data_IF_505386923797
#
_entry.id   IF_505386923797
#
_cell.length_a   1.000
_cell.length_b   1.000
_cell.length_c   1.000
_cell.angle_alpha   90.00
_cell.angle_beta   90.00
_cell.angle_gamma   90.00
#
_symmetry.space_group_name_H-M   'P 1'
#
loop_
_entity.id
_entity.type
_entity.pdbx_description
1 polymer ?
#
# COMPACT_ATOMS: atom_id res chain seq x y z
N UNK A 1 14.41 -5.48 2.95
CA UNK A 1 13.31 -4.83 2.48
C UNK A 1 12.68 -4.16 3.39
N UNK A 2 12.81 -2.47 3.68
CA UNK A 2 12.27 -2.20 4.59
C UNK A 2 12.51 -0.46 4.38
N UNK A 3 13.12 -0.25 3.24
CA UNK A 3 13.56 1.35 2.75
C UNK A 3 12.38 2.25 2.73
N UNK A 4 11.37 1.93 2.45
CA UNK A 4 9.90 2.68 2.59
C UNK A 4 9.62 3.10 3.93
N UNK A 5 9.50 1.75 4.82
CA UNK A 5 9.59 1.92 6.10
C UNK A 5 9.98 2.92 7.20
N UNK A 6 11.56 2.71 6.48
CA UNK A 6 12.59 3.85 7.65
C UNK A 6 11.99 5.01 6.72
N UNK A 7 12.04 5.41 5.34
CA UNK A 7 11.52 7.04 4.82
C UNK A 7 10.21 7.26 5.34
N UNK A 8 9.40 6.40 5.53
CA UNK A 8 7.84 7.12 5.57
C UNK A 8 7.90 7.16 7.81
N UNK A 9 8.80 7.00 8.04
CA UNK A 9 8.96 6.79 9.91
C UNK A 9 8.38 8.23 10.07
N UNK A 10 7.78 8.66 10.95
CA UNK A 10 7.34 10.00 11.45
C UNK A 10 6.55 10.95 10.68
N UNK A 11 6.35 10.17 9.44
CA UNK A 11 5.36 10.75 8.09
C UNK A 11 4.53 10.52 8.02
N UNK A 12 3.86 9.46 8.80
CA UNK A 12 2.44 8.54 8.19
C UNK A 12 1.43 9.17 9.28
N UNK A 13 0.50 9.46 8.51
CA UNK A 13 -0.71 10.38 9.17
C UNK A 13 -1.98 9.87 8.55
N UNK A 14 -2.37 8.59 9.19
CA UNK A 14 -4.29 7.96 8.76
C UNK A 14 -5.12 9.16 8.92
N UNK A 15 -4.89 10.14 10.03
CA UNK A 15 -5.83 10.70 10.58
C UNK A 15 -6.11 12.18 9.16
N UNK A 16 -5.01 12.02 8.66
CA UNK A 16 -4.73 13.44 7.94
C UNK A 16 -4.03 12.74 6.49
N UNK A 17 -4.50 11.98 6.03
CA UNK A 17 -3.44 11.06 5.04
C UNK A 17 -2.75 12.19 4.01
N UNK A 18 -2.82 13.70 3.51
CA UNK A 18 -2.26 14.33 2.61
C UNK A 18 -1.04 15.43 3.78
N UNK A 19 -0.93 15.05 4.96
CA UNK A 19 0.17 15.62 5.86
C UNK A 19 1.46 14.42 5.10
N UNK A 20 1.99 15.04 4.94
CA UNK A 20 3.62 14.39 4.55
C UNK A 20 3.31 13.35 2.96
N UNK A 21 2.73 13.83 2.47
CA UNK A 21 2.23 13.32 0.89
C UNK A 21 3.60 13.47 -0.36
N UNK A 22 4.08 14.55 0.15
CA UNK A 22 5.06 15.48 -0.91
C UNK A 22 6.45 14.93 -0.74
N UNK A 23 6.90 14.20 0.77
CA UNK A 23 7.65 13.72 1.26
C UNK A 23 7.25 11.95 1.16
N UNK A 24 6.44 11.79 0.77
CA UNK A 24 6.53 10.04 1.03
C UNK A 24 6.29 10.02 -0.25
N UNK A 25 5.81 11.20 -1.84
CA UNK A 25 5.70 10.86 -3.40
C UNK A 25 7.18 9.97 -3.12
N UNK A 26 7.37 9.69 -4.56
CA UNK A 26 7.78 8.61 -5.53
C UNK A 26 8.13 9.32 -6.85
N UNK A 27 9.36 10.03 -7.19
CA UNK A 27 8.74 10.61 -8.16
C UNK A 27 10.12 10.75 -9.48
N UNK A 28 9.98 10.36 -10.41
CA UNK A 28 10.45 10.70 -11.80
C UNK A 28 10.32 11.51 -12.82
N UNK A 29 11.07 12.37 -13.21
CA UNK A 29 10.83 13.55 -13.97
C UNK A 29 12.09 13.56 -14.95
N UNK A 30 12.24 14.82 -15.74
CA UNK A 30 12.87 15.16 -16.49
C UNK A 30 14.51 15.38 -15.95
N UNK A 31 13.97 16.50 -15.01
CA UNK A 31 14.92 17.45 -13.70
C UNK A 31 15.79 15.99 -12.87
N UNK A 32 14.84 15.28 -12.76
CA UNK A 32 15.11 14.08 -11.86
C UNK A 32 14.66 12.39 -11.60
N UNK A 33 15.49 12.48 -12.86
CA UNK A 33 15.51 10.72 -13.44
C UNK A 33 15.26 9.30 -12.33
N UNK A 34 15.54 9.96 -11.37
CA UNK A 34 15.63 8.84 -10.60
C UNK A 34 15.37 8.94 -9.29
N UNK A 35 14.50 8.78 -8.43
CA UNK A 35 13.75 8.85 -7.44
C UNK A 35 15.07 8.03 -5.92
N UNK A 36 15.81 8.52 -5.22
CA UNK A 36 16.96 7.82 -4.40
C UNK A 36 16.30 6.79 -3.60
N UNK A 37 15.03 6.92 -3.62
CA UNK A 37 14.08 5.21 -2.87
C UNK A 37 14.60 4.41 -3.79
N UNK A 38 13.99 4.45 -5.05
CA UNK A 38 13.55 3.82 -6.18
C UNK A 38 15.51 3.22 -6.71
N UNK A 39 16.55 4.07 -6.81
CA UNK A 39 18.00 3.79 -6.61
C UNK A 39 18.65 3.13 -5.63
N UNK A 40 18.06 3.59 -4.33
CA UNK A 40 18.61 2.87 -3.06
C UNK A 40 18.03 1.16 -3.13
N UNK A 41 16.66 0.70 -4.08
CA UNK A 41 16.30 -0.27 -4.09
C UNK A 41 17.21 -1.69 -4.76
N UNK A 42 17.20 -0.69 -6.00
CA UNK A 42 18.03 -0.59 -7.67
C UNK A 42 19.57 -1.58 -6.85
N UNK A 43 19.77 -0.68 -6.16
CA UNK A 43 21.23 -0.98 -5.56
C UNK A 43 21.63 -2.23 -4.58
N UNK A 44 20.55 -2.22 -3.30
CA UNK A 44 20.70 -3.20 -2.49
C UNK A 44 20.23 -4.54 -3.13
N UNK A 45 18.96 -4.77 -5.06
CA UNK A 45 18.74 -5.68 -5.25
C UNK A 45 19.96 -6.14 -6.17
N UNK A 46 20.54 -5.60 -6.72
CA UNK A 46 21.70 -6.00 -7.51
C UNK A 46 21.05 -5.45 -9.02
N UNK A 47 20.08 -4.87 -9.12
CA UNK A 47 19.29 -4.39 -10.29
C UNK A 47 19.74 -3.14 -10.71
N UNK A 48 19.99 -3.06 -12.06
CA UNK A 48 20.31 -1.59 -13.12
C UNK A 48 18.84 -1.14 -13.06
N UNK A 49 18.82 -0.26 -12.19
CA UNK A 49 17.97 0.97 -12.51
C UNK A 49 17.15 1.32 -14.06
N UNK A 50 17.77 1.34 -14.80
CA UNK A 50 17.54 1.69 -16.40
C UNK A 50 16.70 0.66 -16.79
N UNK A 51 17.06 -1.15 -16.14
CA UNK A 51 16.32 -1.95 -16.81
C UNK A 51 14.81 -2.21 -15.88
N UNK A 52 14.91 -1.39 -15.15
CA UNK A 52 13.16 -1.26 -14.56
C UNK A 52 12.10 -0.73 -15.69
N UNK A 53 12.40 0.17 -17.02
CA UNK A 53 11.59 0.27 -17.70
C UNK A 53 10.61 1.59 -17.60
N UNK A 54 10.91 2.30 -16.50
CA UNK A 54 9.90 3.52 -15.92
C UNK A 54 10.13 4.14 -16.97
N UNK A 55 8.92 5.10 -16.99
CA UNK A 55 8.62 6.08 -17.67
C UNK A 55 9.39 7.33 -17.73
N UNK A 56 9.55 8.29 -18.42
CA UNK A 56 10.71 9.58 -18.10
C UNK A 56 10.07 10.02 -17.04
N UNK A 57 8.35 10.09 -17.27
CA UNK A 57 7.61 11.03 -16.17
C UNK A 57 6.67 10.33 -15.23
N UNK A 58 6.85 10.16 -14.11
CA UNK A 58 6.17 9.39 -13.42
C UNK A 58 5.91 9.68 -11.47
N UNK A 59 4.85 9.82 -11.06
CA UNK A 59 4.52 10.33 -9.60
C UNK A 59 3.33 9.38 -9.13
N UNK A 60 4.28 8.24 -7.47
CA UNK A 60 3.21 7.63 -7.32
C UNK A 60 3.08 8.18 -6.08
N UNK A 61 2.05 8.44 -5.38
CA UNK A 61 1.81 8.92 -4.17
C UNK A 61 1.35 7.76 -3.72
N UNK A 62 2.14 7.40 -2.21
CA UNK A 62 1.47 6.27 -1.22
C UNK A 62 1.18 7.04 0.39
N UNK A 63 -0.40 7.05 -0.08
CA UNK A 63 -0.95 7.46 1.55
C UNK A 63 -1.15 6.41 2.33
N UNK A 64 -2.01 6.82 3.46
CA UNK A 64 -2.47 5.97 4.37
C UNK A 64 -4.12 5.77 3.36
N UNK A 65 -4.41 4.75 3.35
CA UNK A 65 -5.68 3.47 2.66
C UNK A 65 -5.23 3.99 1.40
N UNK A 66 -4.47 4.59 0.51
CA UNK A 66 -4.58 5.00 -0.69
C UNK A 66 -3.24 4.96 -1.42
N UNK A 67 -3.65 4.42 -2.95
CA UNK A 67 -1.85 4.13 -3.54
C UNK A 67 -2.05 5.09 -5.11
N UNK A 68 -2.06 6.07 -6.04
CA UNK A 68 -2.21 6.86 -6.60
C UNK A 68 -1.10 6.99 -7.70
N UNK A 69 -0.99 7.17 -9.02
CA UNK A 69 -0.36 7.29 -9.98
C UNK A 69 -0.50 8.16 -11.52
N UNK A 70 0.28 9.00 -11.65
CA UNK A 70 0.79 9.89 -12.74
C UNK A 70 1.42 9.53 -13.51
N UNK A 71 1.06 9.07 -15.31
CA UNK A 71 2.13 9.21 -16.08
C UNK A 71 2.48 10.71 -16.54
N UNK A 72 3.15 11.26 -16.77
CA UNK A 72 3.20 12.67 -17.40
C UNK A 72 3.03 13.69 -16.28
N UNK A 73 3.25 15.00 -16.68
CA UNK A 73 3.40 15.99 -15.46
C UNK A 73 1.66 16.78 -15.89
N UNK A 74 1.28 16.66 -17.00
CA UNK A 74 0.14 17.09 -17.57
C UNK A 74 -1.02 16.19 -17.48
N UNK A 75 -0.82 15.00 -17.11
CA UNK A 75 -1.65 13.77 -17.15
C UNK A 75 -2.86 14.07 -15.72
N UNK A 76 -4.43 13.19 -15.54
CA UNK A 76 -4.62 13.36 -14.57
C UNK A 76 -4.08 11.81 -13.26
N UNK A 77 -3.91 12.06 -12.48
CA UNK A 77 -3.74 11.11 -11.10
C UNK A 77 -4.92 9.72 -11.42
N UNK A 78 -4.55 8.90 -11.08
CA UNK A 78 -5.47 7.30 -11.18
C UNK A 78 -5.46 6.89 -10.28
N UNK A 79 -6.28 6.20 -9.49
CA UNK A 79 -5.87 5.01 -8.37
C UNK A 79 -5.63 3.99 -8.70
N UNK A 80 -4.55 3.61 -8.26
CA UNK A 80 -3.97 2.04 -8.34
C UNK A 80 -4.17 1.05 -7.43
N UNK A 81 -4.57 1.38 -6.15
CA UNK A 81 -4.95 0.56 -4.55
C UNK A 81 -6.00 1.62 -3.99
N UNK A 82 -7.12 1.05 -3.93
CA UNK A 82 -7.32 1.70 -2.40
C UNK A 82 -7.88 0.81 -1.44
N UNK A 83 -7.97 0.93 0.23
CA UNK A 83 -8.15 0.33 1.05
C UNK A 83 -8.96 1.11 2.28
N UNK A 84 -9.71 1.81 2.08
CA UNK A 84 -10.63 3.07 2.63
C UNK A 84 -11.55 2.14 3.34
N UNK A 85 -12.38 1.04 2.68
CA UNK A 85 -13.28 0.05 3.50
C UNK A 85 -12.83 -0.94 3.82
N UNK A 86 -11.59 -1.44 3.61
CA UNK A 86 -11.04 -2.22 4.70
C UNK A 86 -10.39 -1.58 6.25
N UNK A 87 -10.17 -0.45 6.28
CA UNK A 87 -9.90 -0.03 7.39
C UNK A 87 -10.71 0.24 8.50
N UNK A 88 -12.39 0.36 7.88
CA UNK A 88 -13.87 0.75 8.90
C UNK A 88 -13.72 -0.97 9.20
N UNK A 89 -13.59 -1.72 8.13
CA UNK A 89 -14.22 -2.96 8.64
C UNK A 89 -12.91 -3.40 9.64
N UNK A 90 -11.86 -3.16 9.31
CA UNK A 90 -10.63 -3.78 10.84
C UNK A 90 -10.54 -3.12 12.24
N UNK A 91 -11.32 -1.73 11.85
CA UNK A 91 -11.45 -1.47 13.54
C UNK A 91 -12.60 -1.51 13.93
N UNK A 92 -13.67 -1.97 12.97
CA UNK A 92 -14.72 -2.72 13.78
C UNK A 92 -14.44 -4.58 14.54
N UNK A 93 -13.76 -4.45 13.16
CA UNK A 93 -13.39 -6.07 14.07
C UNK A 93 -12.58 -5.99 15.35
N UNK A 94 -11.46 -5.21 15.39
CA UNK A 94 -10.90 -4.64 16.84
C UNK A 94 -11.58 -4.72 17.89
N UNK A 95 -12.63 -3.53 17.52
CA UNK A 95 -13.60 -2.80 18.46
C UNK A 95 -14.75 -4.64 18.75
N UNK A 96 -14.80 -4.91 18.01
CA UNK A 96 -15.58 -6.50 18.06
C UNK A 96 -14.67 -7.40 19.08
N UNK A 97 -13.72 -7.69 18.77
CA UNK A 97 -12.56 -8.49 19.22
C UNK A 97 -12.48 -7.75 20.84
N UNK A 98 -12.17 -6.63 20.95
CA UNK A 98 -11.90 -6.04 22.19
C UNK A 98 -13.02 -6.38 23.19
N UNK A 99 -14.28 -6.35 22.89
CA UNK A 99 -15.45 -6.33 23.51
C UNK A 99 -16.14 -7.53 23.71
N UNK A 100 -15.90 -8.55 22.77
CA UNK A 100 -15.39 -9.83 23.05
C UNK A 100 -14.42 -9.99 24.18
N UNK A 101 -13.45 -10.15 24.09
CA UNK A 101 -12.70 -10.37 25.06
C UNK A 101 -12.74 -9.86 26.55
N UNK A 102 -13.80 -8.68 26.51
CA UNK A 102 -14.00 -8.19 27.64
C UNK A 102 -15.43 -8.59 28.41
N UNK A 103 -16.35 -9.70 27.52
CA UNK A 103 -17.32 -10.26 27.65
C UNK A 103 -16.78 -12.10 28.08
N UNK A 104 -15.90 -12.23 27.15
CA UNK A 104 -15.28 -13.27 27.96
C UNK A 104 -14.37 -13.53 28.82
N UNK A 105 -13.62 -12.14 29.66
CA UNK A 105 -12.85 -12.02 30.55
C UNK A 105 -13.43 -12.47 32.03
N UNK A 106 -14.42 -12.42 32.32
CA UNK A 106 -15.09 -13.02 33.57
C UNK A 106 -16.39 -14.22 32.69
N UNK A 107 -16.32 -15.21 32.90
CA UNK A 107 -17.09 -16.48 33.54
C UNK A 107 -16.97 -18.00 32.58
N UNK A 108 -15.93 -18.53 33.66
CA UNK A 108 -15.64 -20.07 33.47
C UNK A 108 -16.94 -20.37 33.14
N UNK A 109 -17.33 -21.09 31.98
CA UNK A 109 -18.29 -22.70 31.46
C UNK A 109 -18.77 -22.33 29.67
N UNK A 110 -18.36 -22.90 29.10
CA UNK A 110 -18.93 -24.24 27.97
C UNK A 110 -20.10 -23.53 26.91
N UNK A 111 -19.44 -24.00 26.17
CA UNK A 111 -20.13 -24.79 24.84
C UNK A 111 -20.91 -23.56 23.85
N UNK A 112 -19.93 -23.86 21.95
CA UNK A 112 -21.22 -24.41 21.10
C UNK A 112 -21.38 -23.29 20.06
N UNK A 113 -20.94 -23.21 19.33
CA UNK A 113 -21.44 -23.76 18.01
C UNK A 113 -21.37 -22.72 16.60
N UNK A 114 -21.72 -23.53 15.16
CA UNK A 114 -21.05 -22.81 13.86
C UNK A 114 -22.04 -21.46 13.24
N UNK A 115 -21.45 -21.19 12.23
CA UNK A 115 -21.93 -20.71 10.95
C UNK A 115 -21.19 -19.55 10.19
N UNK A 116 -20.65 -20.26 8.72
CA UNK A 116 -21.07 -19.68 7.31
C UNK A 116 -19.96 -18.32 7.54
N UNK A 117 -18.95 -18.78 6.70
CA UNK A 117 -18.39 -17.30 6.06
C UNK A 117 -18.99 -16.85 4.69
N UNK A 118 -19.35 -15.40 4.06
CA UNK A 118 -19.78 -14.94 3.15
C UNK A 118 -18.99 -14.19 2.27
N UNK A 119 -18.53 -15.17 1.30
CA UNK A 119 -16.70 -14.93 0.47
C UNK A 119 -17.51 -13.66 -0.53
N UNK A 120 -17.64 -12.72 -0.42
CA UNK A 120 -17.65 -12.27 -2.08
C UNK A 120 -16.48 -12.04 -2.66
N UNK A 121 -16.47 -12.70 -3.63
CA UNK A 121 -15.06 -12.64 -4.59
C UNK A 121 -14.87 -11.66 -5.23
N UNK A 122 -13.93 -10.83 -5.11
CA UNK A 122 -13.38 -9.65 -5.75
C UNK A 122 -13.39 -9.84 -7.02
N UNK A 123 -13.84 -9.06 -7.92
CA UNK A 123 -13.98 -9.49 -9.49
C UNK A 123 -12.38 -9.48 -9.77
N UNK A 124 -12.21 -10.24 -10.76
CA UNK A 124 -10.46 -10.44 -10.99
C UNK A 124 -10.34 -9.10 -12.08
N UNK A 125 -9.98 -8.36 -12.16
CA UNK A 125 -8.72 -6.78 -12.95
C UNK A 125 -8.30 -8.59 -13.94
N UNK A 126 -8.58 -8.11 -15.55
CA UNK A 126 -8.05 -9.03 -16.54
C UNK A 126 -7.05 -9.02 -16.52
N UNK A 127 -5.86 -10.13 -16.33
CA UNK A 127 -4.60 -10.57 -16.45
C UNK A 127 -4.26 -9.86 -17.64
N UNK A 128 -3.74 -8.64 -17.82
CA UNK A 128 -2.83 -8.66 -19.06
C UNK A 128 -1.72 -8.94 -19.28
N UNK A 129 -1.48 -10.03 -19.65
CA UNK A 129 -0.13 -10.26 -19.96
C UNK A 129 0.73 -10.01 -20.94
N UNK A 130 1.27 -8.71 -20.72
CA UNK A 130 2.44 -8.11 -21.55
C UNK A 130 3.64 -7.69 -20.90
N UNK A 131 4.49 -8.40 -20.59
CA UNK A 131 5.77 -8.36 -20.03
C UNK A 131 6.51 -7.16 -20.58
N UNK A 132 6.20 -6.38 -21.75
CA UNK A 132 6.74 -4.87 -21.14
C UNK A 132 5.72 -3.61 -20.92
N UNK A 133 4.68 -4.16 -20.37
CA UNK A 133 3.74 -3.52 -20.05
C UNK A 133 4.22 -2.43 -18.44
N UNK A 134 4.55 -0.95 -18.82
CA UNK A 134 4.87 -0.15 -17.39
C UNK A 134 3.71 -0.44 -16.05
N UNK A 135 2.11 -1.30 -16.78
CA UNK A 135 2.03 -1.50 -15.59
C UNK A 135 2.13 -2.60 -14.63
N UNK A 136 2.41 -3.77 -15.00
CA UNK A 136 3.22 -4.96 -14.26
C UNK A 136 4.61 -3.96 -13.60
N UNK A 137 5.34 -3.22 -13.74
CA UNK A 137 6.54 -2.58 -13.10
C UNK A 137 5.92 -2.11 -12.01
N UNK A 138 4.84 -1.15 -12.51
CA UNK A 138 3.96 0.06 -11.05
C UNK A 138 3.59 -0.96 -10.41
N UNK A 139 2.28 -2.09 -10.76
CA UNK A 139 2.13 -3.44 -10.00
C UNK A 139 3.03 -4.10 -8.96
N UNK A 140 4.64 -3.97 -9.80
CA UNK A 140 5.29 -4.85 -8.55
C UNK A 140 6.20 -3.73 -7.47
N UNK A 141 6.28 -2.51 -7.93
CA UNK A 141 6.32 -1.40 -6.81
C UNK A 141 5.16 -1.65 -5.79
N UNK A 142 4.01 -1.34 -6.33
CA UNK A 142 2.72 -1.35 -5.43
C UNK A 142 2.45 -2.59 -4.93
N UNK A 143 3.10 -3.89 -5.29
CA UNK A 143 3.39 -4.79 -4.42
C UNK A 143 3.70 -5.15 -3.72
N UNK A 144 5.38 -4.83 -3.79
CA UNK A 144 6.32 -4.35 -2.81
C UNK A 144 6.18 -3.17 -1.78
N UNK A 145 5.52 -2.52 -2.05
CA UNK A 145 5.00 -1.11 -0.92
C UNK A 145 3.91 -2.00 0.23
N UNK A 146 3.17 -2.20 -0.32
CA UNK A 146 1.72 -3.43 0.44
C UNK A 146 2.39 -4.36 1.16
N UNK A 147 3.32 -5.15 0.67
CA UNK A 147 3.95 -6.68 1.20
C UNK A 147 5.41 -5.64 2.08
N UNK A 148 5.88 -4.12 1.93
CA UNK A 148 6.68 -3.98 2.75
C UNK A 148 6.11 -3.14 3.76
N UNK A 149 5.10 -2.67 3.68
CA UNK A 149 4.62 -1.92 4.75
C UNK A 149 2.90 -2.87 5.45
N UNK A 150 3.17 -3.65 6.19
CA UNK A 150 1.70 -4.83 6.53
C UNK A 150 1.65 -3.83 7.75
N UNK A 151 3.01 -3.44 8.60
CA UNK A 151 2.26 -2.74 9.90
C UNK A 151 2.12 -1.15 9.52
N UNK A 152 2.41 -0.52 8.90
CA UNK A 152 1.90 0.98 8.15
C UNK A 152 0.27 0.84 7.96
N UNK A 153 -0.05 -0.31 7.52
CA UNK A 153 -1.18 -0.10 7.01
C UNK A 153 -2.15 -1.08 8.07
N UNK A 154 -1.64 -1.85 9.02
CA UNK A 154 -2.36 -2.85 9.71
C UNK A 154 -1.81 -2.01 11.30
N UNK A 155 -1.07 -1.02 11.54
CA UNK A 155 -0.93 -1.43 12.61
C UNK A 155 -0.48 0.39 12.75
N UNK A 156 -1.08 1.11 13.83
CA UNK A 156 -0.87 2.59 14.10
C UNK A 156 -0.17 2.62 15.23
N UNK A 157 1.17 3.22 14.94
CA UNK A 157 2.32 3.73 15.45
C UNK A 157 1.54 4.45 17.04
#
# INVERSE_FOLDING_TARGET
MTILFEKYRGHWHPDCPSKGQAFRCIRINNNENKDPVLERACAESNVNFFHLGLPKEMTIWVDPYEVCCRYGEKKHPFTIASFKGRWENWELAQHVSCAVNRATGDCSSGTSSDEESCSREAQIIPKVNNPKSVYQVVCSIVCSIVCSMPSLYFRTF
#
